data_IF_765798114611
#
_entry.id   IF_765798114611
#
_cell.length_a   1.000
_cell.length_b   1.000
_cell.length_c   1.000
_cell.angle_alpha   90.00
_cell.angle_beta   90.00
_cell.angle_gamma   90.00
#
_symmetry.space_group_name_H-M   'P 1'
#
loop_
_entity.id
_entity.type
_entity.pdbx_description
1 polymer ?
#
# COMPACT_ATOMS: atom_id res chain seq x y z
N UNK A 1 17.06 20.23 -24.47
CA UNK A 1 16.08 20.12 -23.11
C UNK A 1 17.11 19.94 -21.86
N UNK A 2 17.13 21.45 -20.84
CA UNK A 2 18.15 20.89 -20.01
C UNK A 2 17.37 19.77 -19.29
N UNK A 3 17.83 18.32 -18.40
CA UNK A 3 18.16 17.35 -17.95
C UNK A 3 17.25 17.61 -16.33
N UNK A 4 17.71 18.82 -15.84
CA UNK A 4 17.01 19.36 -15.08
C UNK A 4 15.49 19.85 -14.96
N UNK A 5 14.86 20.02 -16.12
CA UNK A 5 13.62 20.15 -16.11
C UNK A 5 12.62 18.65 -16.44
N UNK A 6 13.44 17.78 -16.09
CA UNK A 6 12.04 16.51 -16.50
C UNK A 6 11.88 15.85 -15.34
N UNK A 7 12.44 16.81 -14.03
CA UNK A 7 11.96 15.56 -13.17
C UNK A 7 11.63 16.86 -12.10
N UNK A 8 11.14 18.37 -12.57
CA UNK A 8 10.54 19.50 -11.65
C UNK A 8 9.03 19.88 -12.70
N UNK A 9 8.23 19.36 -11.67
CA UNK A 9 6.47 20.01 -12.68
C UNK A 9 5.70 20.58 -11.57
N UNK A 10 5.46 22.17 -12.59
CA UNK A 10 4.39 22.81 -11.66
C UNK A 10 3.15 22.41 -11.32
N UNK A 11 2.80 22.05 -10.13
CA UNK A 11 1.28 21.52 -9.92
C UNK A 11 0.22 22.51 -9.53
N UNK A 12 -1.14 21.95 -10.09
CA UNK A 12 -2.30 23.31 -9.76
C UNK A 12 -3.40 22.14 -9.17
N UNK A 13 -4.31 22.82 -8.47
CA UNK A 13 -5.62 22.03 -8.02
C UNK A 13 -5.87 21.20 -9.22
N UNK A 14 -5.88 21.04 -9.86
CA UNK A 14 -6.40 19.99 -11.18
C UNK A 14 -5.26 18.80 -11.00
N UNK A 15 -4.22 19.38 -11.13
CA UNK A 15 -3.50 17.96 -11.14
C UNK A 15 -2.94 17.53 -10.09
N UNK A 16 -2.94 17.89 -8.86
CA UNK A 16 -2.22 17.98 -7.60
C UNK A 16 -2.24 16.09 -7.02
N UNK A 17 -4.11 15.97 -7.22
CA UNK A 17 -4.12 14.35 -6.87
C UNK A 17 -3.71 13.57 -7.92
N UNK A 18 -3.28 13.68 -9.25
CA UNK A 18 -2.73 12.77 -9.93
C UNK A 18 -1.23 12.79 -9.71
N UNK A 19 -0.53 13.70 -9.89
CA UNK A 19 0.68 13.85 -9.86
C UNK A 19 1.77 13.86 -8.59
N UNK A 20 0.70 14.55 -7.69
CA UNK A 20 1.57 13.96 -6.04
C UNK A 20 0.85 13.41 -5.52
N UNK A 21 -0.03 12.70 -5.15
CA UNK A 21 -1.41 11.89 -4.57
C UNK A 21 -1.01 10.40 -5.32
N UNK A 22 -1.17 10.17 -6.36
CA UNK A 22 -1.42 8.49 -7.25
C UNK A 22 0.46 8.36 -7.54
N UNK A 23 0.79 9.67 -8.38
CA UNK A 23 2.30 9.08 -8.66
C UNK A 23 3.41 9.29 -7.68
N UNK A 24 3.02 9.17 -6.59
CA UNK A 24 3.65 9.19 -5.10
C UNK A 24 3.61 7.65 -4.86
N UNK A 25 2.99 6.64 -5.65
CA UNK A 25 2.74 5.14 -5.25
C UNK A 25 4.31 4.58 -6.34
N UNK A 26 4.43 5.87 -7.80
CA UNK A 26 6.06 4.68 -8.60
C UNK A 26 6.78 5.30 -7.99
N UNK A 27 7.06 6.68 -7.71
CA UNK A 27 7.96 7.16 -6.88
C UNK A 27 8.04 8.34 -6.19
N UNK A 28 8.64 8.96 -4.87
CA UNK A 28 8.39 10.04 -4.24
C UNK A 28 8.14 11.60 -4.44
N UNK A 29 6.91 12.17 -4.04
CA UNK A 29 6.81 13.52 -4.65
C UNK A 29 7.46 14.43 -3.51
N UNK A 30 8.24 15.54 -4.04
CA UNK A 30 8.35 16.07 -3.08
C UNK A 30 7.62 17.60 -3.42
N UNK A 31 6.70 18.07 -2.47
CA UNK A 31 6.07 19.14 -2.97
C UNK A 31 6.78 20.25 -2.20
N UNK A 32 7.04 21.40 -2.99
CA UNK A 32 7.71 23.13 -2.48
C UNK A 32 6.47 24.21 -2.78
N UNK A 33 6.03 24.30 -1.61
CA UNK A 33 4.92 25.10 -1.40
C UNK A 33 5.48 26.81 -1.29
N UNK A 34 5.13 27.09 -2.21
CA UNK A 34 5.95 28.43 -3.09
C UNK A 34 5.16 29.61 -3.12
N UNK A 35 5.62 31.10 -3.06
CA UNK A 35 4.74 32.36 -3.87
C UNK A 35 5.89 33.05 -4.00
N UNK A 36 5.44 34.35 -4.89
CA UNK A 36 6.00 35.22 -6.00
C UNK A 36 6.90 36.19 -4.71
N UNK A 37 6.24 36.29 -3.72
CA UNK A 37 6.62 37.29 -2.57
C UNK A 37 7.45 36.64 -1.68
N UNK A 38 7.37 35.50 -1.65
CA UNK A 38 8.35 34.45 -0.66
C UNK A 38 9.77 35.07 -1.28
N UNK A 39 10.55 35.80 -0.30
CA UNK A 39 11.86 36.13 -0.44
C UNK A 39 12.53 34.80 0.08
N UNK A 40 12.83 34.11 0.99
CA UNK A 40 13.27 32.85 1.42
C UNK A 40 13.43 31.49 0.05
N UNK A 41 11.94 31.40 -0.64
CA UNK A 41 11.54 30.51 -1.58
C UNK A 41 12.51 30.67 -2.53
N UNK A 42 12.73 31.82 -3.04
CA UNK A 42 13.68 32.17 -4.26
C UNK A 42 15.29 31.81 -4.00
N UNK A 43 15.73 31.34 -2.94
CA UNK A 43 17.00 30.60 -2.95
C UNK A 43 16.72 29.12 -2.57
N UNK A 44 15.47 28.86 -2.18
CA UNK A 44 15.68 27.35 -1.73
C UNK A 44 15.08 26.68 -3.55
N UNK A 45 13.92 26.83 -4.06
CA UNK A 45 13.53 26.50 -4.96
C UNK A 45 14.81 25.99 -5.73
N UNK A 46 15.46 26.86 -6.65
CA UNK A 46 16.38 26.30 -7.56
C UNK A 46 17.44 25.16 -6.78
N UNK A 47 17.48 25.25 -5.53
CA UNK A 47 18.18 24.22 -4.82
C UNK A 47 17.73 23.23 -4.83
N UNK A 48 16.30 22.86 -5.04
CA UNK A 48 15.67 21.96 -5.09
C UNK A 48 15.62 21.60 -6.01
N UNK A 49 15.67 22.21 -7.06
CA UNK A 49 15.67 22.31 -8.94
C UNK A 49 16.60 21.21 -9.16
N UNK A 50 18.25 22.24 -8.50
CA UNK A 50 19.60 21.34 -8.46
C UNK A 50 18.86 19.91 -8.23
N UNK A 51 19.08 19.75 -6.78
CA UNK A 51 18.62 18.78 -6.26
C UNK A 51 18.16 17.37 -7.04
N UNK A 52 16.96 17.75 -7.37
CA UNK A 52 16.03 16.89 -8.67
C UNK A 52 16.86 16.64 -10.10
N UNK A 53 17.18 17.33 -10.20
CA UNK A 53 18.38 17.22 -11.44
C UNK A 53 19.25 16.29 -10.89
N UNK A 54 20.10 16.14 -10.01
CA UNK A 54 21.37 15.69 -9.54
C UNK A 54 20.77 13.80 -9.53
N UNK A 55 19.47 14.19 -8.40
CA UNK A 55 19.31 12.60 -8.52
C UNK A 55 18.23 11.75 -9.67
N UNK A 56 18.46 12.71 -10.78
CA UNK A 56 18.10 11.74 -12.21
C UNK A 56 16.88 11.25 -12.02
N UNK A 57 16.22 11.31 -11.54
CA UNK A 57 14.56 11.37 -11.40
C UNK A 57 14.09 9.80 -10.07
N UNK A 58 15.15 9.91 -9.46
CA UNK A 58 14.90 9.19 -8.09
C UNK A 58 13.41 9.45 -7.33
N UNK A 59 13.32 11.04 -7.15
CA UNK A 59 12.44 11.73 -6.80
C UNK A 59 11.88 12.41 -7.74
N UNK A 60 10.34 12.99 -7.38
CA UNK A 60 9.47 14.19 -8.38
C UNK A 60 9.64 15.44 -7.44
N UNK A 61 9.67 16.77 -8.04
CA UNK A 61 9.91 17.89 -7.51
C UNK A 61 8.57 18.71 -7.78
N UNK A 62 7.32 18.55 -7.04
CA UNK A 62 6.00 19.31 -7.82
C UNK A 62 6.10 20.48 -7.11
N UNK A 63 5.99 21.61 -7.86
CA UNK A 63 6.45 22.89 -7.87
C UNK A 63 4.71 23.50 -7.52
N UNK A 64 4.01 24.13 -6.49
CA UNK A 64 2.90 24.56 -5.75
C UNK A 64 2.69 25.66 -5.00
N UNK A 65 2.55 26.74 -6.09
CA UNK A 65 1.85 28.01 -5.63
C UNK A 65 0.75 28.12 -4.76
N UNK A 66 0.65 28.46 -3.01
CA UNK A 66 0.10 28.57 -2.73
C UNK A 66 -0.85 29.47 -2.95
N UNK A 67 -1.01 30.71 -3.60
CA UNK A 67 -1.58 31.72 -4.03
C UNK A 67 -2.55 31.93 -5.14
N UNK A 68 -2.29 30.86 -5.92
CA UNK A 68 -2.95 30.57 -7.46
C UNK A 68 -3.84 29.31 -6.99
N UNK A 69 -3.36 28.65 -6.12
CA UNK A 69 -3.93 26.66 -5.84
C UNK A 69 -4.42 26.99 -4.37
N UNK A 70 -5.49 26.96 -4.33
CA UNK A 70 -6.94 26.55 -2.58
C UNK A 70 -5.87 24.82 -2.15
N UNK A 71 -5.34 24.00 -2.77
CA UNK A 71 -5.03 22.98 -2.38
C UNK A 71 -3.50 22.94 -1.82
N UNK A 72 -2.70 23.92 -2.13
CA UNK A 72 -1.25 24.21 -1.27
C UNK A 72 -2.01 25.04 0.37
N UNK A 73 -2.67 25.48 0.26
CA UNK A 73 -3.45 26.41 1.29
C UNK A 73 -4.22 25.53 2.80
N UNK A 74 -4.95 24.11 1.82
CA UNK A 74 -5.06 23.05 2.80
C UNK A 74 -4.31 22.20 3.03
N UNK A 75 -2.90 22.01 2.22
CA UNK A 75 -1.55 21.28 2.44
C UNK A 75 -0.98 22.06 3.42
N UNK A 76 -0.97 23.12 3.77
CA UNK A 76 -0.19 23.98 4.67
C UNK A 76 -0.99 24.19 5.75
N UNK A 77 -2.24 24.02 5.99
CA UNK A 77 -2.96 23.96 7.37
C UNK A 77 -2.97 22.46 7.59
N UNK A 78 -2.87 21.00 6.86
CA UNK A 78 -3.09 19.82 7.44
C UNK A 78 -1.64 19.40 8.27
N UNK A 79 -0.64 20.17 7.53
CA UNK A 79 1.12 19.60 8.37
C UNK A 79 0.59 20.85 9.24
N UNK A 80 0.36 21.80 9.55
CA UNK A 80 0.49 22.78 10.72
C UNK A 80 1.71 23.83 10.53
N UNK A 81 1.72 24.20 9.52
CA UNK A 81 2.62 25.19 8.89
C UNK A 81 2.28 26.39 9.30
N UNK A 82 2.54 27.37 9.46
CA UNK A 82 2.15 28.95 9.59
C UNK A 82 2.53 29.78 8.33
N UNK A 83 3.92 29.04 7.25
CA UNK A 83 3.49 29.81 6.21
C UNK A 83 4.34 29.27 5.20
N UNK A 84 5.33 29.76 4.06
CA UNK A 84 6.32 29.59 3.07
C UNK A 84 7.83 30.41 3.30
N UNK A 85 8.09 29.15 2.69
CA UNK A 85 7.95 27.78 2.27
C UNK A 85 8.09 26.57 2.85
N UNK A 86 7.53 25.75 2.89
CA UNK A 86 7.30 24.72 3.48
C UNK A 86 7.31 23.67 2.07
N UNK A 87 8.19 22.61 2.53
CA UNK A 87 8.40 21.25 1.50
C UNK A 87 7.77 20.22 2.59
N UNK A 88 7.16 19.39 1.42
CA UNK A 88 6.68 18.41 1.88
C UNK A 88 6.91 16.92 1.26
N UNK A 89 7.47 15.55 1.57
CA UNK A 89 7.60 14.51 0.44
C UNK A 89 6.33 13.55 1.13
N UNK A 90 5.80 12.86 -0.27
CA UNK A 90 4.86 12.23 -0.50
C UNK A 90 5.45 10.71 -1.01
N UNK A 91 4.99 9.85 0.08
CA UNK A 91 5.23 8.03 -0.79
C UNK A 91 3.41 7.62 -0.56
N UNK A 92 3.43 6.65 -1.70
CA UNK A 92 2.31 6.22 -1.34
C UNK A 92 0.90 6.99 -1.02
N UNK A 93 0.82 7.87 -1.70
CA UNK A 93 -0.03 9.13 -1.43
C UNK A 93 -0.07 9.60 0.24
N UNK A 94 0.70 9.73 0.76
CA UNK A 94 0.55 10.14 2.27
C UNK A 94 1.65 10.61 2.48
N UNK A 95 1.48 11.92 3.13
CA UNK A 95 2.76 12.26 3.70
C UNK A 95 3.71 12.22 4.60
N UNK A 96 4.78 11.83 4.37
CA UNK A 96 5.89 11.24 5.21
C UNK A 96 6.98 11.53 5.72
N UNK A 97 7.37 12.61 5.72
CA UNK A 97 8.41 13.72 5.91
C UNK A 97 8.20 15.19 5.49
N UNK A 98 8.66 16.35 6.42
CA UNK A 98 8.41 17.82 6.04
C UNK A 98 9.32 18.47 6.64
N UNK A 99 9.68 19.72 6.09
CA UNK A 99 10.11 20.45 6.60
C UNK A 99 9.42 22.08 6.56
N UNK A 100 9.84 23.22 7.18
CA UNK A 100 9.52 24.73 7.29
C UNK A 100 10.31 25.41 7.26
N UNK A 101 10.94 26.50 5.98
CA UNK A 101 11.92 27.41 6.52
C UNK A 101 12.47 26.91 4.76
N UNK A 102 13.44 28.07 4.63
CA UNK A 102 14.78 27.62 4.07
C UNK A 102 15.46 26.88 4.32
N UNK A 103 16.54 25.54 3.87
CA UNK A 103 17.59 24.99 4.58
C UNK A 103 18.79 25.04 3.63
N UNK A 104 20.25 24.67 4.49
CA UNK A 104 21.35 24.76 3.29
C UNK A 104 21.31 23.49 2.89
N UNK A 105 21.86 23.42 1.46
CA UNK A 105 22.17 22.01 0.92
C UNK A 105 22.04 20.94 0.91
N UNK A 106 22.85 20.61 2.20
CA UNK A 106 23.38 19.57 3.08
C UNK A 106 21.97 18.95 3.65
N UNK A 107 21.54 19.61 4.08
CA UNK A 107 20.26 19.51 5.28
C UNK A 107 18.75 19.23 4.04
N UNK A 108 19.06 20.12 2.81
CA UNK A 108 18.16 19.39 1.51
C UNK A 108 18.50 18.34 1.36
N UNK A 109 19.76 17.93 0.91
CA UNK A 109 20.18 16.08 0.59
C UNK A 109 19.32 15.14 1.65
N UNK A 110 19.93 15.81 3.14
CA UNK A 110 19.89 14.63 4.09
C UNK A 110 18.04 14.52 3.93
N UNK A 111 17.07 15.58 3.94
CA UNK A 111 15.72 15.27 3.54
C UNK A 111 15.55 14.31 2.95
N UNK A 112 16.17 14.58 1.30
CA UNK A 112 16.25 13.94 0.41
C UNK A 112 16.61 12.06 0.61
N UNK A 113 17.40 11.98 1.22
CA UNK A 113 17.64 10.96 1.36
C UNK A 113 16.98 9.76 2.38
N UNK A 114 16.20 10.63 3.18
CA UNK A 114 15.56 9.84 4.59
C UNK A 114 13.99 9.46 3.27
N UNK A 115 13.73 9.84 2.17
CA UNK A 115 12.68 9.75 2.32
C UNK A 115 12.37 8.58 0.39
N UNK A 116 14.04 8.51 -0.37
CA UNK A 116 14.28 7.72 -1.09
C UNK A 116 13.90 6.25 -0.47
N UNK A 117 13.48 5.29 -1.40
CA UNK A 117 13.67 3.84 -1.75
C UNK A 117 14.59 3.47 -0.88
N UNK A 118 14.86 2.57 0.03
CA UNK A 118 16.00 1.61 0.14
C UNK A 118 16.02 0.46 -1.07
N UNK A 119 17.85 0.06 -0.91
CA UNK A 119 17.68 -0.83 -1.58
C UNK A 119 16.83 -2.50 -1.46
N UNK A 120 16.17 -2.47 0.00
CA UNK A 120 15.61 -3.98 -0.14
C UNK A 120 13.82 -3.33 -0.63
N UNK A 121 13.41 -2.31 -0.63
CA UNK A 121 12.44 -1.38 -0.94
C UNK A 121 12.31 -2.01 -2.75
N UNK A 122 13.34 -1.35 -3.53
CA UNK A 122 13.86 -1.76 -4.98
C UNK A 122 13.64 -2.74 -5.27
N UNK A 123 14.64 -3.55 -4.34
CA UNK A 123 14.50 -5.16 -4.65
C UNK A 123 13.02 -5.53 -4.75
N UNK A 124 12.62 -5.52 -3.84
CA UNK A 124 10.77 -6.27 -3.33
C UNK A 124 10.22 -5.74 -5.07
N UNK A 125 10.09 -4.71 -5.06
CA UNK A 125 9.36 -3.88 -6.28
C UNK A 125 9.95 -4.53 -7.89
N UNK A 126 11.02 -5.10 -8.09
CA UNK A 126 11.42 -5.52 -9.23
C UNK A 126 11.09 -6.92 -8.50
N UNK A 127 11.09 -7.28 -7.46
CA UNK A 127 10.74 -8.94 -7.42
C UNK A 127 9.29 -9.07 -7.69
N UNK A 128 8.34 -8.17 -7.58
CA UNK A 128 6.64 -7.62 -7.85
C UNK A 128 6.44 -7.95 -9.43
N UNK A 129 7.70 -6.78 -10.57
CA UNK A 129 7.33 -7.14 -11.71
C UNK A 129 7.80 -8.48 -12.24
N UNK A 130 8.76 -9.05 -11.58
CA UNK A 130 9.06 -10.63 -12.60
C UNK A 130 7.94 -11.24 -11.92
N UNK A 131 7.01 -10.97 -10.94
CA UNK A 131 5.93 -11.78 -10.67
C UNK A 131 4.54 -11.73 -11.27
N UNK A 132 4.74 -10.45 -11.82
CA UNK A 132 3.39 -9.99 -12.76
C UNK A 132 3.93 -10.18 -14.11
N UNK A 133 5.20 -10.30 -14.37
CA UNK A 133 5.27 -11.21 -15.81
C UNK A 133 5.37 -12.31 -16.02
N UNK A 134 4.97 -13.17 -14.96
CA UNK A 134 5.44 -14.47 -14.84
C UNK A 134 6.88 -15.30 -14.63
N UNK A 135 7.56 -14.35 -14.13
CA UNK A 135 8.89 -14.56 -13.59
C UNK A 135 9.14 -15.15 -11.99
N UNK A 136 8.20 -16.26 -11.85
CA UNK A 136 7.89 -16.43 -10.84
C UNK A 136 9.22 -16.69 -9.78
N UNK A 137 10.47 -17.59 -10.42
CA UNK A 137 11.45 -17.97 -9.70
C UNK A 137 12.19 -16.71 -9.67
N UNK A 138 12.54 -15.82 -10.38
CA UNK A 138 13.41 -14.38 -10.25
C UNK A 138 12.39 -13.91 -8.85
N UNK A 139 11.10 -13.93 -9.11
CA UNK A 139 10.25 -13.46 -8.15
C UNK A 139 10.42 -13.44 -6.82
N UNK A 140 10.47 -14.71 -6.57
CA UNK A 140 11.00 -15.47 -5.43
C UNK A 140 12.31 -15.10 -4.85
N UNK A 141 13.45 -15.77 -5.33
CA UNK A 141 14.69 -14.79 -5.44
C UNK A 141 14.34 -13.90 -4.93
N UNK A 142 13.95 -12.32 -5.73
CA UNK A 142 14.14 -11.11 -5.44
C UNK A 142 13.42 -10.75 -3.89
N UNK A 143 12.36 -11.56 -3.95
CA UNK A 143 11.67 -11.06 -2.16
C UNK A 143 12.34 -11.43 -1.30
N UNK A 144 13.32 -12.88 -1.22
CA UNK A 144 13.78 -13.27 -0.19
C UNK A 144 15.35 -12.67 -0.13
N UNK A 145 15.51 -11.58 -0.77
CA UNK A 145 17.28 -10.93 -1.06
C UNK A 145 16.72 -9.74 -0.26
N UNK A 146 15.55 -9.36 -0.77
CA UNK A 146 14.81 -8.18 0.09
C UNK A 146 14.20 -7.99 1.26
N UNK A 147 14.07 -9.80 2.18
CA UNK A 147 14.12 -9.95 2.92
C UNK A 147 15.03 -10.02 3.90
N UNK A 148 16.06 -10.82 3.08
CA UNK A 148 17.46 -11.09 3.92
C UNK A 148 17.79 -9.27 4.63
N UNK A 149 17.90 -8.50 3.61
CA UNK A 149 18.13 -7.09 3.74
C UNK A 149 17.80 -6.26 4.94
N UNK A 150 15.90 -6.54 4.73
CA UNK A 150 15.70 -5.66 5.51
C UNK A 150 14.07 -6.87 5.95
N UNK A 151 14.21 -7.48 7.11
CA UNK A 151 13.54 -8.51 7.43
C UNK A 151 11.45 -7.60 7.74
N UNK A 152 11.86 -6.63 7.68
CA UNK A 152 10.56 -6.40 8.36
C UNK A 152 9.70 -5.06 6.87
N UNK A 153 10.58 -5.75 5.84
CA UNK A 153 9.89 -5.19 4.52
C UNK A 153 8.67 -6.05 4.11
N UNK A 154 7.45 -5.23 4.36
CA UNK A 154 5.96 -6.17 3.99
C UNK A 154 6.01 -6.18 2.42
N UNK A 155 6.15 -5.41 1.99
CA UNK A 155 5.95 -5.99 -0.21
C UNK A 155 6.70 -7.00 -0.49
N UNK A 156 7.94 -7.19 0.68
CA UNK A 156 8.84 -8.64 0.23
C UNK A 156 7.99 -9.69 0.74
N UNK A 157 7.24 -9.17 1.95
CA UNK A 157 7.30 -10.57 2.71
C UNK A 157 5.53 -11.21 2.13
N UNK A 158 4.88 -9.97 2.55
CA UNK A 158 3.50 -10.69 1.45
C UNK A 158 3.67 -10.60 -0.07
N UNK A 159 4.18 -10.09 -0.54
CA UNK A 159 4.42 -11.00 -2.04
C UNK A 159 5.21 -12.00 -2.12
N UNK A 160 6.07 -12.47 -1.39
CA UNK A 160 6.78 -14.08 -0.80
C UNK A 160 5.50 -14.75 -0.31
N UNK A 161 5.08 -14.21 0.23
CA UNK A 161 3.60 -15.19 0.81
C UNK A 161 2.96 -15.62 -0.26
N UNK A 162 2.44 -14.58 -0.93
CA UNK A 162 1.23 -15.06 -2.07
C UNK A 162 2.21 -16.00 -3.00
N UNK A 163 3.33 -15.95 -3.56
CA UNK A 163 4.05 -16.72 -4.44
C UNK A 163 3.62 -18.03 -3.41
N UNK A 164 4.22 -18.37 -2.39
CA UNK A 164 4.13 -19.15 -1.69
C UNK A 164 2.82 -19.80 -1.36
N UNK A 165 1.51 -19.39 -0.71
CA UNK A 165 0.92 -19.81 -0.77
C UNK A 165 -0.13 -20.53 -2.58
N UNK A 166 0.00 -19.89 -3.57
CA UNK A 166 -0.07 -20.31 -5.16
C UNK A 166 0.47 -21.75 -5.39
N UNK A 167 1.18 -21.74 -4.52
CA UNK A 167 2.59 -23.23 -4.66
C UNK A 167 2.16 -24.24 -3.51
N UNK A 168 1.68 -24.11 -2.98
CA UNK A 168 1.14 -25.13 -1.60
C UNK A 168 2.32 -24.51 -0.33
N UNK A 169 3.06 -23.79 -1.00
CA UNK A 169 3.66 -23.33 0.57
C UNK A 169 3.18 -22.45 1.71
N UNK A 170 2.21 -23.09 2.49
CA UNK A 170 1.63 -22.58 3.27
C UNK A 170 2.12 -22.47 4.83
N UNK A 171 2.71 -22.96 5.06
CA UNK A 171 3.94 -22.84 6.43
C UNK A 171 4.78 -21.70 6.64
N UNK A 172 5.16 -21.53 5.63
CA UNK A 172 6.29 -20.52 5.47
C UNK A 172 5.59 -19.45 5.36
N UNK A 173 4.32 -18.92 4.20
CA UNK A 173 3.72 -17.92 4.53
C UNK A 173 3.28 -17.47 5.42
N UNK A 174 2.35 -18.51 6.10
CA UNK A 174 2.16 -18.21 7.48
C UNK A 174 2.89 -17.35 8.16
N UNK A 175 4.12 -17.29 7.99
CA UNK A 175 4.90 -16.87 9.29
C UNK A 175 5.45 -15.26 8.57
N UNK A 176 5.58 -15.56 7.41
CA UNK A 176 5.61 -14.29 6.74
C UNK A 176 4.71 -12.91 7.10
N UNK A 177 3.08 -13.51 6.81
CA UNK A 177 1.76 -12.84 7.11
C UNK A 177 2.00 -12.49 8.43
N UNK A 178 2.39 -13.24 9.53
CA UNK A 178 1.87 -13.23 10.26
C UNK A 178 2.35 -11.58 11.59
N UNK A 179 3.84 -11.06 10.53
CA UNK A 179 4.49 -9.93 11.28
C UNK A 179 3.79 -8.67 11.11
N UNK A 180 3.02 -9.08 9.71
CA UNK A 180 2.42 -7.58 9.22
C UNK A 180 1.10 -7.78 9.32
N UNK A 181 0.75 -8.43 10.01
CA UNK A 181 -0.81 -8.17 10.59
C UNK A 181 -1.46 -6.73 11.83
N UNK A 182 -1.97 -5.84 11.52
CA UNK A 182 -3.54 -6.52 10.90
C UNK A 182 -3.61 -5.95 9.57
N UNK A 183 -2.49 -5.25 9.00
CA UNK A 183 -2.66 -4.99 7.28
C UNK A 183 -3.86 -5.57 6.37
N UNK A 184 -4.47 -4.99 5.37
CA UNK A 184 -5.27 -5.09 4.91
C UNK A 184 -4.86 -6.69 3.82
N UNK A 185 -3.66 -6.39 3.34
CA UNK A 185 -3.28 -7.34 2.67
C UNK A 185 -2.62 -8.97 2.91
N UNK A 186 -1.89 -8.66 4.26
CA UNK A 186 -1.58 -9.24 5.08
C UNK A 186 -3.12 -10.37 5.92
N UNK A 187 -3.78 -9.47 6.30
CA UNK A 187 -5.52 -10.13 6.57
C UNK A 187 -6.38 -10.84 5.41
N UNK A 188 -6.02 -10.36 4.09
CA UNK A 188 -6.37 -10.92 2.90
C UNK A 188 -5.61 -12.74 2.83
N UNK A 189 -4.09 -12.36 2.64
CA UNK A 189 -3.57 -13.56 2.65
C UNK A 189 -3.89 -14.15 4.07
N UNK A 190 -4.00 -14.00 5.30
CA UNK A 190 -3.90 -14.80 6.72
C UNK A 190 -5.45 -15.69 6.54
N UNK A 191 -6.59 -15.00 5.42
CA UNK A 191 -7.58 -15.80 5.18
C UNK A 191 -7.50 -16.76 4.47
N UNK A 192 -6.69 -16.60 3.13
CA UNK A 192 -6.70 -17.28 1.99
C UNK A 192 -5.70 -18.75 2.84
N UNK A 193 -4.91 -18.60 3.39
CA UNK A 193 -4.68 -19.56 4.18
C UNK A 193 -5.66 -19.99 5.42
N UNK A 194 -6.28 -19.60 5.88
CA UNK A 194 -7.21 -20.33 7.08
C UNK A 194 -7.96 -20.94 5.82
N UNK A 195 -8.49 -20.67 5.26
CA UNK A 195 -9.83 -21.03 3.83
C UNK A 195 -9.02 -22.48 3.37
N UNK A 196 -7.75 -22.46 3.46
CA UNK A 196 -7.16 -23.53 2.90
C UNK A 196 -6.83 -25.06 3.87
N UNK A 197 -7.14 -24.10 5.26
CA UNK A 197 -6.69 -25.34 6.52
C UNK A 197 -8.16 -26.18 6.69
N UNK A 198 -9.24 -25.06 6.09
CA UNK A 198 -10.66 -25.82 6.53
C UNK A 198 -10.58 -26.96 5.48
N UNK A 199 -9.79 -27.25 4.40
CA UNK A 199 -9.95 -28.63 4.14
C UNK A 199 -10.19 -29.54 5.22
N UNK A 200 -9.53 -29.65 6.03
CA UNK A 200 -8.95 -30.43 7.36
C UNK A 200 -10.46 -29.73 8.69
N UNK A 201 -11.08 -29.63 8.48
CA UNK A 201 -12.01 -29.36 9.31
C UNK A 201 -13.16 -30.21 9.47
N UNK A 202 -12.75 -30.44 10.86
CA UNK A 202 -13.06 -31.63 11.61
C UNK A 202 -15.09 -31.68 12.08
N UNK A 203 -15.38 -32.76 12.15
CA UNK A 203 -16.58 -32.43 12.88
C UNK A 203 -18.47 -32.81 11.67
N UNK A 204 -18.92 -33.57 11.83
CA UNK A 204 -20.23 -33.54 10.61
C UNK A 204 -20.95 -32.68 10.77
N UNK A 205 -21.31 -31.39 11.64
CA UNK A 205 -22.01 -30.49 11.60
C UNK A 205 -21.86 -29.36 10.54
N UNK A 206 -23.07 -28.42 10.31
CA UNK A 206 -23.06 -27.71 9.06
C UNK A 206 -21.95 -26.88 9.10
N UNK A 207 -21.28 -26.42 9.63
CA UNK A 207 -20.36 -25.25 9.39
C UNK A 207 -19.02 -26.04 9.31
N UNK A 208 -18.32 -27.85 9.48
CA UNK A 208 -17.38 -28.37 9.10
C UNK A 208 -17.51 -28.77 7.53
N UNK A 209 -18.93 -28.58 7.57
CA UNK A 209 -19.51 -29.49 5.80
C UNK A 209 -18.79 -27.81 4.90
N UNK A 210 -19.53 -26.85 5.36
CA UNK A 210 -19.34 -25.67 4.27
C UNK A 210 -18.46 -25.32 4.62
N UNK A 211 -17.47 -25.15 5.60
CA UNK A 211 -15.60 -24.96 5.17
C UNK A 211 -15.17 -26.02 4.13
N UNK A 212 -15.76 -27.31 4.56
CA UNK A 212 -14.81 -28.11 3.37
C UNK A 212 -15.04 -27.69 1.78
N UNK A 213 -16.06 -27.14 1.66
CA UNK A 213 -16.64 -26.71 0.29
C UNK A 213 -15.90 -25.37 0.06
N UNK A 214 -16.19 -24.18 1.08
CA UNK A 214 -15.13 -23.22 0.99
C UNK A 214 -13.45 -23.87 0.56
N UNK A 215 -12.53 -24.83 1.24
CA UNK A 215 -11.75 -25.28 0.97
C UNK A 215 -11.26 -25.77 -0.36
N UNK A 216 -12.24 -26.26 -1.01
CA UNK A 216 -12.47 -26.68 -2.85
C UNK A 216 -12.93 -25.47 -3.80
N UNK A 217 -13.22 -24.22 -3.18
CA UNK A 217 -13.48 -23.64 -4.09
C UNK A 217 -14.88 -23.44 -4.40
N UNK A 218 -16.08 -24.19 -3.54
CA UNK A 218 -17.15 -24.38 -4.35
C UNK A 218 -18.12 -23.22 -3.43
N UNK A 219 -17.52 -22.07 -3.29
CA UNK A 219 -18.24 -20.84 -2.51
C UNK A 219 -20.08 -21.08 -2.66
N UNK A 220 -20.67 -21.16 -3.91
CA UNK A 220 -21.97 -21.07 -3.81
C UNK A 220 -22.13 -22.16 -3.30
N UNK A 221 -22.24 -23.56 -2.81
CA UNK A 221 -22.29 -24.60 -1.86
C UNK A 221 -22.18 -24.21 -0.33
N UNK A 222 -20.89 -23.13 -0.30
CA UNK A 222 -20.07 -23.52 0.98
C UNK A 222 -21.10 -22.31 1.59
N UNK A 223 -20.97 -20.61 1.37
CA UNK A 223 -21.65 -19.68 1.84
C UNK A 223 -23.50 -20.22 2.00
N UNK A 224 -24.12 -20.60 1.88
CA UNK A 224 -25.77 -20.59 2.97
C UNK A 224 -25.33 -21.77 3.72
N UNK A 225 -24.34 -23.24 3.67
CA UNK A 225 -23.97 -23.87 4.52
C UNK A 225 -23.30 -22.71 5.81
N UNK A 226 -22.67 -21.78 5.50
CA UNK A 226 -22.05 -20.83 7.03
C UNK A 226 -23.27 -20.67 7.51
N UNK A 227 -23.85 -19.47 6.51
CA UNK A 227 -25.30 -19.47 7.30
C UNK A 227 -26.54 -19.84 7.84
N UNK A 228 -26.76 -21.33 7.69
CA UNK A 228 -27.34 -21.88 8.07
C UNK A 228 -27.08 -22.23 9.54
N UNK A 229 -25.23 -22.46 9.85
CA UNK A 229 -24.54 -22.88 10.80
C UNK A 229 -24.52 -21.92 11.42
N UNK A 230 -25.21 -20.31 11.43
CA UNK A 230 -25.27 -19.43 12.70
C UNK A 230 -26.05 -20.11 13.71
N UNK A 231 -27.06 -20.77 13.24
CA UNK A 231 -27.94 -21.32 14.74
C UNK A 231 -27.60 -22.70 15.10
N UNK A 232 -26.30 -23.15 14.85
CA UNK A 232 -25.62 -23.93 15.57
C UNK A 232 -24.39 -23.62 16.46
N UNK A 233 -23.97 -22.85 16.13
CA UNK A 233 -22.56 -22.11 16.22
C UNK A 233 -22.15 -20.52 15.71
N UNK A 234 -22.69 -20.08 16.11
CA UNK A 234 -23.50 -18.33 15.57
C UNK A 234 -21.74 -17.34 15.42
N UNK A 235 -21.09 -17.33 16.77
CA UNK A 235 -19.58 -16.81 16.25
C UNK A 235 -18.42 -17.89 15.31
N UNK A 236 -18.86 -19.04 15.65
CA UNK A 236 -17.95 -19.45 14.79
C UNK A 236 -18.41 -19.54 12.87
N UNK A 237 -19.73 -19.58 12.70
CA UNK A 237 -20.26 -19.28 11.60
C UNK A 237 -19.79 -17.61 10.79
N UNK A 238 -20.22 -16.70 11.95
CA UNK A 238 -19.91 -15.33 11.96
C UNK A 238 -18.66 -15.14 11.48
N UNK A 239 -17.50 -15.92 12.44
CA UNK A 239 -15.89 -15.42 11.65
C UNK A 239 -15.82 -16.41 10.20
N UNK A 240 -16.43 -17.55 10.08
CA UNK A 240 -16.06 -17.96 8.69
C UNK A 240 -16.77 -17.05 7.55
N UNK A 241 -17.53 -16.62 7.74
CA UNK A 241 -18.27 -15.63 6.85
C UNK A 241 -17.35 -14.75 6.51
N UNK A 242 -16.72 -13.76 7.64
CA UNK A 242 -15.70 -13.08 7.24
C UNK A 242 -14.48 -13.55 6.73
N UNK A 243 -13.95 -14.37 7.19
CA UNK A 243 -12.84 -14.88 6.63
C UNK A 243 -13.18 -15.24 4.78
N UNK A 244 -14.27 -15.71 5.03
CA UNK A 244 -15.01 -16.36 3.25
C UNK A 244 -14.84 -14.47 2.67
N UNK A 245 -15.30 -13.38 2.96
CA UNK A 245 -15.63 -12.18 2.18
C UNK A 245 -14.32 -11.38 2.15
N UNK A 246 -13.20 -12.18 3.04
CA UNK A 246 -12.00 -11.55 2.60
C UNK A 246 -11.12 -12.39 1.81
N UNK A 247 -11.30 -13.15 1.44
CA UNK A 247 -11.00 -14.13 0.36
C UNK A 247 -11.48 -14.16 -0.93
N UNK A 248 -13.05 -13.84 -1.04
CA UNK A 248 -13.52 -13.39 -2.38
C UNK A 248 -13.30 -12.17 -2.88
N UNK A 249 -13.17 -11.21 -1.74
CA UNK A 249 -13.00 -9.33 -2.23
C UNK A 249 -14.17 -8.80 -2.05
N UNK A 250 -14.14 -7.41 -2.11
CA UNK A 250 -15.32 -6.86 -2.36
C UNK A 250 -16.30 -6.65 -3.65
N UNK A 251 -15.57 -6.95 -4.39
CA UNK A 251 -16.11 -6.77 -5.74
C UNK A 251 -16.68 -8.26 -5.93
N UNK A 252 -16.37 -9.68 -5.34
CA UNK A 252 -17.63 -10.43 -5.78
C UNK A 252 -18.79 -10.69 -5.63
N UNK A 253 -19.58 -11.28 -6.97
CA UNK A 253 -21.05 -11.38 -7.07
C UNK A 253 -21.59 -11.76 -5.46
N UNK A 254 -21.33 -12.73 -4.98
CA UNK A 254 -21.77 -13.31 -3.83
C UNK A 254 -21.48 -12.45 -2.56
N UNK A 255 -20.41 -11.97 -2.80
CA UNK A 255 -20.14 -11.15 -1.30
C UNK A 255 -21.17 -9.82 -0.83
N UNK A 256 -21.53 -9.04 -1.89
CA UNK A 256 -22.64 -8.35 -1.30
C UNK A 256 -23.59 -8.68 -0.87
N UNK A 257 -24.71 -9.54 -1.32
CA UNK A 257 -25.78 -10.39 -0.83
C UNK A 257 -25.70 -10.93 0.95
N UNK A 258 -24.81 -11.76 0.59
CA UNK A 258 -24.32 -12.79 2.06
C UNK A 258 -23.87 -11.38 3.09
N UNK A 259 -22.98 -10.52 2.92
CA UNK A 259 -23.02 -9.61 4.20
C UNK A 259 -24.06 -8.91 3.96
N UNK A 260 -25.48 -8.50 3.60
CA UNK A 260 -26.85 -8.08 3.50
C UNK A 260 -27.65 -9.19 4.40
N UNK A 261 -27.16 -10.50 4.06
CA UNK A 261 -27.88 -11.39 5.01
C UNK A 261 -27.27 -11.86 6.69
N UNK A 262 -25.97 -11.78 6.67
CA UNK A 262 -25.08 -11.84 8.12
C UNK A 262 -25.44 -10.61 8.72
N UNK A 263 -25.38 -9.63 8.44
CA UNK A 263 -25.87 -8.51 8.82
C UNK A 263 -27.62 -8.25 9.39
N UNK A 264 -28.61 -9.37 9.05
CA UNK A 264 -30.19 -9.18 9.03
C UNK A 264 -30.02 -10.23 10.26
N UNK A 265 -28.90 -11.13 10.08
CA UNK A 265 -29.05 -12.22 10.91
C UNK A 265 -28.42 -11.87 12.25
N UNK A 266 -27.84 -10.86 12.42
CA UNK A 266 -27.19 -10.55 13.80
C UNK A 266 -27.63 -9.56 14.47
N UNK A 267 -28.58 -8.78 14.06
CA UNK A 267 -29.79 -7.80 14.69
C UNK A 267 -30.86 -7.81 14.51
#
# INVERSE_FOLDING_TARGET
MSTTMEHVIEVTDETFERTVIEGSSERPVVVDLWAEWCGPCRTLGPMLEKVAGERGGAFLLAKLDVDANGVGQSLLQAVRSQGIPTVVAFRNGQPVSMFIGAYPEEEVNRFIDSILPTEAELEAKEAEQAAESGDVAGAERGFRDAIAEDPDNEDAALGLAKLLIDRGGFDEARTLVAKHLPTPEAERLRAAIEVHDWAEARGDGTLAAAKRLAAAGDWPAALPGMMAALAEDRDGARQALITAFAVLGDEHELVPEYRRRLASALF
#
